data_IF_844429174817
#
_entry.id   IF_844429174817
#
_cell.length_a   1.000
_cell.length_b   1.000
_cell.length_c   1.000
_cell.angle_alpha   90.00
_cell.angle_beta   90.00
_cell.angle_gamma   90.00
#
_symmetry.space_group_name_H-M   'P 1'
#
loop_
_entity.id
_entity.type
_entity.pdbx_description
1 polymer ?
#
# COMPACT_ATOMS: atom_id res chain seq x y z
N UNK A 1 27.37 5.02 28.36
CA UNK A 1 27.89 6.39 27.69
C UNK A 1 27.24 6.52 27.12
N UNK A 2 26.61 7.23 27.27
CA UNK A 2 25.29 8.53 26.46
C UNK A 2 25.72 9.71 25.70
N UNK A 3 25.68 8.98 24.32
CA UNK A 3 26.34 10.67 23.49
C UNK A 3 24.53 11.33 23.64
N UNK A 4 24.46 12.33 24.28
CA UNK A 4 23.77 13.66 23.78
C UNK A 4 24.19 13.80 21.88
N UNK A 5 23.42 13.49 21.33
CA UNK A 5 22.97 13.63 19.77
C UNK A 5 22.59 15.25 19.30
N UNK A 6 23.70 15.75 19.43
CA UNK A 6 23.16 17.55 18.96
C UNK A 6 23.00 17.22 17.58
N UNK A 7 21.56 18.26 17.37
CA UNK A 7 21.40 18.97 15.91
C UNK A 7 21.76 18.49 14.82
N UNK A 8 21.91 16.92 14.63
CA UNK A 8 22.03 16.07 13.32
C UNK A 8 20.99 15.47 12.93
N UNK A 9 20.32 15.51 11.91
CA UNK A 9 19.07 14.63 11.32
C UNK A 9 19.57 13.45 10.67
N UNK A 10 19.28 12.24 11.71
CA UNK A 10 20.22 11.13 10.84
C UNK A 10 19.26 10.65 9.98
N UNK A 11 19.62 10.67 8.98
CA UNK A 11 19.44 10.38 7.67
C UNK A 11 19.98 8.65 6.87
N UNK A 12 20.24 8.30 8.41
CA UNK A 12 21.17 6.60 8.19
C UNK A 12 19.98 6.33 8.66
N UNK A 13 19.76 4.79 7.72
CA UNK A 13 19.29 4.02 7.83
C UNK A 13 19.13 2.81 9.07
N UNK A 14 18.45 2.52 9.90
CA UNK A 14 19.55 1.44 11.11
C UNK A 14 18.35 0.31 10.14
N UNK A 15 19.35 -0.64 10.96
CA UNK A 15 18.76 -2.21 10.94
C UNK A 15 17.88 -2.25 12.24
N UNK A 16 15.95 -2.97 11.65
CA UNK A 16 15.58 -3.13 12.25
C UNK A 16 14.83 -4.47 12.34
N UNK A 17 15.58 -5.58 11.37
CA UNK A 17 14.56 -6.77 11.41
C UNK A 17 15.56 -7.25 10.32
N UNK A 18 14.81 -8.48 9.98
CA UNK A 18 14.90 -9.16 8.45
C UNK A 18 13.81 -9.97 8.44
N UNK A 19 13.43 -10.27 6.71
CA UNK A 19 12.53 -11.12 6.37
C UNK A 19 13.02 -12.31 6.16
N UNK A 20 12.64 -13.37 5.44
CA UNK A 20 12.67 -14.78 5.16
C UNK A 20 11.46 -15.29 4.17
N UNK A 21 12.15 -16.13 3.12
CA UNK A 21 10.58 -16.32 1.96
C UNK A 21 11.91 -17.36 1.49
N UNK A 22 10.84 -18.49 1.56
CA UNK A 22 11.63 -19.87 1.20
C UNK A 22 11.81 -19.78 -0.21
N UNK A 23 10.89 -18.87 -1.13
CA UNK A 23 11.46 -19.10 -2.78
C UNK A 23 12.21 -17.71 -2.78
N UNK A 24 11.61 -16.72 -2.86
CA UNK A 24 12.99 -15.53 -2.63
C UNK A 24 14.16 -15.04 -1.39
N UNK A 25 14.52 -16.10 -0.90
CA UNK A 25 15.40 -15.93 -0.14
C UNK A 25 15.48 -14.82 0.95
N UNK A 26 16.60 -14.17 1.62
CA UNK A 26 16.58 -13.45 2.82
C UNK A 26 16.41 -11.79 2.32
N UNK A 27 16.11 -10.44 3.47
CA UNK A 27 15.82 -9.71 3.28
C UNK A 27 16.26 -8.96 4.19
N UNK A 28 16.46 -7.76 4.12
CA UNK A 28 16.89 -6.67 5.43
C UNK A 28 15.51 -5.75 5.49
N UNK A 29 15.39 -5.39 6.69
CA UNK A 29 14.07 -4.64 7.00
C UNK A 29 15.15 -2.88 7.42
N UNK A 30 14.80 -2.09 7.26
CA UNK A 30 15.69 -0.83 7.59
C UNK A 30 14.47 0.40 7.96
N UNK A 31 14.32 0.77 9.34
CA UNK A 31 13.70 2.04 9.54
C UNK A 31 15.07 3.25 9.02
N UNK A 32 14.05 4.21 8.84
CA UNK A 32 14.69 5.44 8.65
C UNK A 32 13.88 6.17 9.48
N UNK A 33 14.67 7.03 10.22
CA UNK A 33 14.47 8.02 11.86
C UNK A 33 13.30 8.89 10.77
N UNK A 34 11.92 9.25 11.28
CA UNK A 34 10.87 9.82 10.15
C UNK A 34 11.22 11.30 10.68
N UNK A 35 11.34 12.23 10.05
CA UNK A 35 11.21 13.47 10.11
C UNK A 35 10.73 13.95 8.45
N UNK A 36 8.99 12.89 7.90
CA UNK A 36 8.46 13.22 6.91
C UNK A 36 8.47 14.84 6.64
N UNK A 37 8.54 15.92 7.66
CA UNK A 37 8.26 17.23 7.77
C UNK A 37 9.61 18.03 7.10
N UNK A 38 11.02 17.29 7.45
CA UNK A 38 11.69 17.56 7.14
C UNK A 38 12.01 17.18 5.52
N UNK A 39 12.29 16.37 5.10
CA UNK A 39 12.58 15.06 4.04
C UNK A 39 11.83 15.84 2.87
N UNK A 40 10.29 16.51 3.16
CA UNK A 40 9.78 17.05 2.45
C UNK A 40 10.05 18.37 1.57
N UNK A 41 10.72 18.87 2.62
CA UNK A 41 11.19 20.12 2.30
C UNK A 41 12.94 20.37 2.17
N UNK A 42 13.51 18.89 1.89
CA UNK A 42 14.81 19.28 1.41
C UNK A 42 15.05 17.87 0.39
N UNK A 43 15.25 18.69 -0.90
CA UNK A 43 15.70 17.53 -2.02
C UNK A 43 16.97 16.47 -1.79
N UNK A 44 17.96 17.09 -0.73
CA UNK A 44 19.41 16.86 -0.61
C UNK A 44 19.54 15.78 0.49
N UNK A 45 18.56 15.64 1.73
CA UNK A 45 18.24 14.96 2.19
C UNK A 45 17.62 13.67 1.78
N UNK A 46 16.67 14.29 0.87
CA UNK A 46 16.24 12.91 0.10
C UNK A 46 17.44 11.89 -0.91
N UNK A 47 18.08 12.48 -1.43
CA UNK A 47 19.27 12.27 -2.20
C UNK A 47 19.82 11.63 -1.13
N UNK A 48 20.48 12.49 -0.60
CA UNK A 48 21.14 11.40 0.88
C UNK A 48 20.45 10.34 1.46
N UNK A 49 19.41 9.66 1.89
CA UNK A 49 18.92 8.67 1.93
C UNK A 49 18.87 7.58 1.14
N UNK A 50 18.47 7.88 -0.12
CA UNK A 50 18.75 7.14 -1.57
C UNK A 50 20.24 6.55 -1.81
N UNK A 51 21.11 7.59 -1.63
CA UNK A 51 22.68 7.46 -1.70
C UNK A 51 23.00 6.51 -0.86
N UNK A 52 22.07 6.63 0.59
CA UNK A 52 23.20 5.26 1.66
C UNK A 52 22.05 4.11 1.30
N UNK A 53 21.17 4.14 1.14
CA UNK A 53 20.44 2.79 0.89
C UNK A 53 20.95 2.05 -0.87
N UNK A 54 21.78 2.62 -1.63
CA UNK A 54 22.36 2.41 -2.20
C UNK A 54 23.74 1.46 -2.33
N UNK A 55 24.37 2.40 -1.01
CA UNK A 55 25.37 1.81 -1.28
C UNK A 55 25.11 0.25 0.20
N UNK A 56 24.02 0.51 1.15
CA UNK A 56 23.97 -1.03 1.70
C UNK A 56 23.55 -1.78 0.76
N UNK A 57 22.85 -1.29 -0.24
CA UNK A 57 22.25 -2.30 -1.62
C UNK A 57 23.32 -3.03 -1.72
N UNK A 58 24.63 -1.99 -2.57
CA UNK A 58 26.08 -2.95 -2.84
C UNK A 58 26.31 -3.21 -1.58
N UNK A 59 27.01 -3.11 -0.59
CA UNK A 59 27.67 -4.01 0.56
C UNK A 59 26.65 -4.88 0.75
N UNK A 60 25.71 -5.65 1.08
CA UNK A 60 25.23 -6.75 1.54
C UNK A 60 24.22 -7.51 0.19
N UNK A 61 24.18 -6.86 -1.32
CA UNK A 61 24.36 -7.70 -2.37
C UNK A 61 23.04 -8.03 -2.88
N UNK A 62 21.92 -6.77 -2.42
CA UNK A 62 20.54 -7.25 -2.39
C UNK A 62 20.04 -6.99 -4.17
N UNK A 63 19.26 -8.23 -4.37
CA UNK A 63 18.45 -7.41 -6.02
C UNK A 63 17.67 -7.05 -6.06
N UNK A 64 16.80 -6.11 -5.10
CA UNK A 64 15.61 -5.45 -4.97
C UNK A 64 15.40 -4.40 -3.43
N UNK A 65 15.44 -3.31 -3.72
CA UNK A 65 14.68 -2.49 -2.24
C UNK A 65 13.56 -1.48 -2.81
N UNK A 66 12.91 -1.86 -1.91
CA UNK A 66 11.58 -1.62 -1.51
C UNK A 66 11.23 -0.24 -0.68
N UNK A 67 10.88 0.76 -1.16
CA UNK A 67 10.74 2.11 -0.45
C UNK A 67 9.22 2.24 0.27
N UNK A 68 8.93 1.87 1.23
CA UNK A 68 7.63 2.06 2.10
C UNK A 68 6.99 3.11 2.32
N UNK A 69 6.01 2.72 2.64
CA UNK A 69 5.10 4.03 3.73
C UNK A 69 5.02 5.31 2.72
N UNK A 70 5.46 6.64 3.37
CA UNK A 70 5.31 7.58 3.26
C UNK A 70 6.11 8.20 1.88
N UNK A 71 7.69 7.26 2.02
CA UNK A 71 8.78 8.22 1.41
C UNK A 71 8.36 7.76 0.07
N UNK A 72 8.04 6.96 -0.65
CA UNK A 72 7.93 7.14 -2.07
C UNK A 72 7.07 8.66 -2.49
N UNK A 73 6.02 8.57 -1.67
CA UNK A 73 5.29 10.28 -1.71
C UNK A 73 6.38 11.39 -2.05
N UNK A 74 6.94 11.36 -0.81
CA UNK A 74 8.14 12.14 -0.24
C UNK A 74 9.23 12.28 -1.44
N UNK A 75 10.10 11.38 -1.61
CA UNK A 75 10.81 11.30 -2.79
C UNK A 75 10.27 11.79 -4.00
N UNK A 76 9.04 11.30 -4.85
CA UNK A 76 8.38 12.10 -5.85
C UNK A 76 8.29 13.71 -5.63
N UNK A 77 7.50 13.88 -4.32
CA UNK A 77 7.86 15.45 -4.21
C UNK A 77 8.55 15.87 -4.30
N UNK A 78 10.05 15.72 -3.95
CA UNK A 78 11.32 15.96 -3.88
C UNK A 78 11.95 16.31 -5.34
N UNK A 79 11.35 15.51 -6.35
CA UNK A 79 11.47 15.18 -7.59
C UNK A 79 13.09 14.44 -7.40
N UNK A 80 13.42 13.27 -6.67
CA UNK A 80 14.02 12.33 -6.45
C UNK A 80 13.76 11.27 -7.03
N UNK A 81 14.53 10.65 -8.44
CA UNK A 81 13.48 9.36 -9.13
C UNK A 81 14.67 8.24 -8.09
N UNK A 82 14.15 7.46 -8.16
CA UNK A 82 14.34 5.92 -7.47
C UNK A 82 15.35 4.90 -8.46
N UNK A 83 16.51 4.75 -7.84
CA UNK A 83 17.46 3.91 -8.75
C UNK A 83 16.59 2.45 -9.85
N UNK A 84 17.18 1.94 -10.84
CA UNK A 84 16.47 0.57 -11.21
C UNK A 84 16.11 -0.17 -10.35
N UNK A 85 16.76 -0.35 -9.49
CA UNK A 85 16.49 -1.53 -8.60
C UNK A 85 15.60 -1.41 -7.59
N UNK A 86 15.15 0.05 -7.17
CA UNK A 86 14.05 0.01 -6.31
C UNK A 86 13.06 0.51 -6.82
N UNK A 87 12.01 -0.16 -6.00
CA UNK A 87 10.72 0.13 -5.94
C UNK A 87 9.46 0.51 -5.61
N UNK A 88 8.69 1.38 -5.82
CA UNK A 88 7.84 2.61 -4.59
C UNK A 88 6.71 1.29 -4.37
N UNK A 89 6.65 0.56 -3.96
CA UNK A 89 5.45 -0.37 -3.50
C UNK A 89 4.13 -0.62 -4.18
N UNK A 90 4.32 0.43 -5.07
CA UNK A 90 2.48 0.63 -5.70
C UNK A 90 1.77 -0.47 -6.28
N UNK A 91 2.73 -1.50 -7.16
CA UNK A 91 2.20 -2.36 -8.03
C UNK A 91 1.75 -3.46 -6.78
N UNK A 92 2.56 -3.86 -6.02
CA UNK A 92 2.07 -4.53 -4.94
C UNK A 92 1.27 -4.53 -3.61
N UNK A 93 1.14 -3.08 -3.57
CA UNK A 93 -0.36 -2.45 -2.86
C UNK A 93 -1.80 -2.91 -3.60
N UNK A 94 -1.66 -2.09 -5.08
CA UNK A 94 -2.83 -2.61 -5.76
C UNK A 94 -3.03 -4.34 -6.16
N UNK A 95 -2.10 -4.67 -6.36
CA UNK A 95 -2.39 -6.36 -6.48
C UNK A 95 -2.61 -6.81 -4.86
N UNK A 96 -2.18 -6.37 -4.04
CA UNK A 96 -2.64 -6.85 -2.39
C UNK A 96 -4.52 -6.32 -2.64
N UNK A 97 -4.52 -5.03 -2.76
CA UNK A 97 -6.23 -5.15 -2.99
C UNK A 97 -7.12 -5.35 -3.91
N UNK A 98 -6.72 -5.42 -4.92
CA UNK A 98 -7.22 -6.53 -6.52
C UNK A 98 -7.43 -7.92 -5.46
N UNK A 99 -6.65 -8.55 -5.26
CA UNK A 99 -7.00 -9.95 -4.41
C UNK A 99 -7.67 -9.86 -3.60
N UNK A 100 -7.61 -8.65 -2.64
CA UNK A 100 -8.71 -8.70 -1.44
C UNK A 100 -10.37 -8.25 -1.79
N UNK A 101 -10.09 -7.49 -2.94
CA UNK A 101 -11.52 -7.30 -4.01
C UNK A 101 -11.94 -8.75 -3.97
N UNK A 102 -11.29 -9.31 -4.73
CA UNK A 102 -12.04 -10.57 -5.55
C UNK A 102 -12.15 -11.43 -4.26
N UNK A 103 -11.55 -11.38 -2.81
CA UNK A 103 -11.82 -12.40 -2.23
C UNK A 103 -13.21 -11.97 -1.15
N UNK A 104 -13.36 -10.81 -0.97
CA UNK A 104 -14.93 -10.20 -0.80
C UNK A 104 -15.82 -10.10 -1.56
N UNK A 105 -15.37 -10.41 -2.60
CA UNK A 105 -17.12 -10.37 -3.74
C UNK A 105 -17.14 -11.98 -3.56
N UNK A 106 -16.27 -13.24 -3.95
CA UNK A 106 -16.24 -14.00 -3.20
C UNK A 106 -17.21 -14.48 -1.76
N UNK A 107 -16.57 -14.15 -0.66
CA UNK A 107 -17.21 -14.53 0.77
C UNK A 107 -18.61 -14.07 0.82
N UNK A 108 -19.10 -12.49 0.36
CA UNK A 108 -19.99 -12.29 0.48
C UNK A 108 -21.32 -12.27 -1.01
N UNK A 109 -20.72 -13.29 -1.58
CA UNK A 109 -21.67 -13.57 -3.02
C UNK A 109 -21.74 -12.05 -3.82
N UNK A 110 -20.83 -11.40 -3.64
CA UNK A 110 -21.35 -10.14 -4.35
C UNK A 110 -21.26 -10.23 -6.08
N UNK A 111 -22.12 -10.18 -7.10
CA UNK A 111 -22.46 -10.13 -8.16
C UNK A 111 -21.35 -9.08 -9.10
N UNK A 112 -20.73 -9.38 -9.88
CA UNK A 112 -19.57 -7.86 -10.22
C UNK A 112 -20.54 -7.39 -11.04
N UNK A 113 -21.21 -7.66 -11.82
CA UNK A 113 -22.39 -6.61 -12.90
C UNK A 113 -23.08 -6.13 -12.26
N UNK A 114 -23.25 -6.15 -11.03
CA UNK A 114 -24.24 -5.29 -10.49
C UNK A 114 -23.71 -4.38 -8.92
N UNK A 115 -22.66 -4.83 -8.74
CA UNK A 115 -21.94 -4.07 -7.51
C UNK A 115 -21.02 -2.80 -8.32
N UNK A 116 -21.30 -1.78 -7.76
CA UNK A 116 -20.16 -1.06 -8.03
C UNK A 116 -18.98 -0.85 -6.68
N UNK A 117 -17.65 -0.41 -7.25
CA UNK A 117 -16.93 -0.46 -5.83
C UNK A 117 -16.67 1.23 -6.16
N UNK A 118 -16.34 1.30 -4.86
CA UNK A 118 -16.17 2.82 -4.61
C UNK A 118 -14.45 2.94 -3.91
N UNK A 119 -13.70 3.86 -4.48
CA UNK A 119 -12.38 3.83 -4.28
C UNK A 119 -11.98 5.38 -3.57
N UNK A 120 -12.29 5.64 -2.16
CA UNK A 120 -11.69 6.94 -1.63
C UNK A 120 -9.90 6.85 -1.36
N UNK A 121 -9.67 8.57 -2.48
CA UNK A 121 -8.49 8.46 -2.42
C UNK A 121 -7.91 8.21 -3.61
N UNK A 122 -8.05 9.03 -4.20
CA UNK A 122 -7.95 8.58 -5.76
C UNK A 122 -6.24 9.56 -6.59
N UNK A 123 -4.90 9.12 -5.16
CA UNK A 123 -3.58 9.18 -5.17
C UNK A 123 -3.27 8.41 -5.99
N UNK A 124 -1.99 8.21 -5.86
CA UNK A 124 -0.66 7.67 -6.92
C UNK A 124 -1.11 5.66 -6.76
N UNK A 125 -1.38 5.65 -5.42
CA UNK A 125 -2.30 4.30 -5.53
C UNK A 125 -3.16 3.99 -6.50
N UNK A 126 -4.44 4.75 -5.64
CA UNK A 126 -5.67 4.79 -5.70
C UNK A 126 -6.18 5.15 -8.07
N UNK A 127 -5.26 5.84 -8.16
CA UNK A 127 -5.33 6.33 -9.99
C UNK A 127 -4.96 4.37 -10.56
N UNK A 128 -3.99 4.44 -10.48
CA UNK A 128 -3.73 2.86 -11.10
C UNK A 128 -4.66 1.08 -10.26
N UNK A 129 -4.84 1.53 -9.17
CA UNK A 129 -6.35 1.04 -8.63
C UNK A 129 -7.71 1.36 -9.63
N UNK A 130 -8.19 2.16 -9.69
CA UNK A 130 -9.36 2.47 -10.78
C UNK A 130 -9.17 2.22 -12.21
N UNK A 131 -7.76 1.93 -12.48
CA UNK A 131 -7.64 1.46 -14.14
C UNK A 131 -7.50 0.16 -14.25
N UNK A 132 -7.26 -0.84 -13.23
CA UNK A 132 -6.96 -1.77 -12.94
C UNK A 132 -8.50 -2.37 -12.81
N UNK A 133 -8.97 -2.01 -11.83
CA UNK A 133 -10.27 -2.62 -11.89
C UNK A 133 -11.29 -2.25 -13.10
N UNK A 134 -10.84 -1.35 -13.61
CA UNK A 134 -11.85 -0.94 -14.95
C UNK A 134 -11.18 -1.65 -16.18
N UNK A 135 -10.15 -1.85 -16.45
CA UNK A 135 -9.76 -3.03 -17.52
C UNK A 135 -10.25 -4.83 -17.24
N UNK A 136 -9.94 -4.94 -15.84
CA UNK A 136 -10.77 -6.54 -15.07
C UNK A 136 -12.49 -6.00 -15.46
N UNK A 137 -12.83 -5.50 -16.07
CA UNK A 137 -14.59 -4.83 -16.09
C UNK A 137 -15.54 -4.53 -14.78
N UNK A 138 -14.87 -4.14 -13.63
CA UNK A 138 -15.62 -3.86 -12.50
C UNK A 138 -16.37 -2.37 -12.47
N UNK A 139 -17.46 -2.17 -12.29
CA UNK A 139 -18.06 -0.91 -12.06
C UNK A 139 -17.06 0.10 -10.86
N UNK A 140 -16.40 0.76 -11.27
CA UNK A 140 -15.89 1.54 -9.87
C UNK A 140 -15.92 3.24 -10.09
N UNK A 141 -15.90 3.97 -9.41
CA UNK A 141 -15.86 5.17 -8.74
C UNK A 141 -15.07 5.80 -7.85
N UNK A 142 -14.36 7.14 -8.04
CA UNK A 142 -13.32 7.41 -7.16
C UNK A 142 -14.03 8.56 -6.74
N UNK A 143 -13.64 8.71 -5.40
CA UNK A 143 -13.90 9.68 -4.71
C UNK A 143 -12.27 10.67 -4.05
N UNK A 144 -12.23 11.56 -4.26
CA UNK A 144 -10.99 12.53 -3.82
C UNK A 144 -11.25 13.93 -3.59
N UNK A 145 -10.68 14.68 -2.32
CA UNK A 145 -11.06 16.18 -2.48
C UNK A 145 -10.28 17.29 -3.43
N UNK A 146 -10.15 16.09 -4.53
CA UNK A 146 -9.87 17.19 -6.00
C UNK A 146 -9.71 16.11 -7.05
N UNK A 147 -10.81 17.05 -7.86
CA UNK A 147 -11.29 16.51 -9.17
C UNK A 147 -10.06 16.64 -10.21
N UNK A 148 -9.08 15.23 -10.57
CA UNK A 148 -7.87 15.78 -11.08
C UNK A 148 -8.41 14.89 -12.12
N UNK A 149 -9.05 14.12 -12.30
CA UNK A 149 -9.35 12.95 -14.23
C UNK A 149 -11.01 12.80 -13.82
N UNK A 150 -11.81 12.92 -15.06
CA UNK A 150 -12.80 11.87 -14.94
C UNK A 150 -13.23 10.99 -14.46
N UNK A 151 -14.69 10.86 -14.33
CA UNK A 151 -14.94 9.73 -12.70
C UNK A 151 -14.54 9.99 -11.74
N UNK A 152 -14.08 10.85 -11.25
CA UNK A 152 -13.62 11.03 -9.30
C UNK A 152 -14.69 12.50 -9.35
N UNK A 153 -15.37 11.86 -8.21
CA UNK A 153 -16.63 12.60 -7.60
C UNK A 153 -16.30 13.21 -6.45
N UNK A 154 -16.59 14.26 -5.96
CA UNK A 154 -15.74 15.25 -4.59
C UNK A 154 -16.47 14.86 -3.30
N UNK A 155 -15.94 14.73 -2.14
CA UNK A 155 -16.65 14.30 -1.00
C UNK A 155 -18.20 14.98 -0.88
N UNK A 156 -18.37 16.22 -1.33
CA UNK A 156 -20.11 16.75 -0.89
C UNK A 156 -20.82 15.98 -2.20
N UNK A 157 -20.53 15.41 -3.36
CA UNK A 157 -21.53 15.16 -4.12
C UNK A 157 -20.99 13.38 -4.28
N UNK A 158 -20.59 13.06 -3.01
CA UNK A 158 -20.64 11.62 -3.09
C UNK A 158 -21.89 10.99 -2.48
N UNK A 159 -22.24 11.43 -2.15
CA UNK A 159 -23.90 10.87 -0.89
C UNK A 159 -24.50 9.88 -1.91
N UNK A 160 -24.99 9.88 -2.98
CA UNK A 160 -25.64 9.48 -3.72
C UNK A 160 -24.80 7.50 -4.54
N UNK A 161 -23.55 7.83 -4.50
CA UNK A 161 -22.38 6.78 -5.07
C UNK A 161 -22.39 6.08 -3.69
N UNK A 162 -22.21 6.73 -2.47
CA UNK A 162 -21.95 6.16 -1.02
C UNK A 162 -22.74 4.92 -0.80
N UNK A 163 -24.15 5.29 -0.57
CA UNK A 163 -25.36 5.06 0.00
C UNK A 163 -25.72 3.98 -1.33
N UNK A 164 -25.22 3.69 -2.46
CA UNK A 164 -25.43 2.49 -2.99
C UNK A 164 -24.11 1.34 -3.35
N UNK A 165 -23.10 1.90 -2.52
CA UNK A 165 -22.10 1.11 -2.77
C UNK A 165 -21.87 -0.48 -1.74
N UNK A 166 -21.78 -1.12 -2.68
CA UNK A 166 -21.41 -2.48 -1.85
C UNK A 166 -20.51 -2.88 -1.10
N UNK A 167 -19.26 -2.23 -1.88
CA UNK A 167 -17.57 -2.48 -1.89
C UNK A 167 -16.96 -1.01 -1.33
N UNK A 168 -16.43 -0.48 -0.74
CA UNK A 168 -15.72 0.67 -0.21
C UNK A 168 -14.49 0.38 -0.30
N UNK A 169 -13.65 0.83 -1.08
CA UNK A 169 -11.63 0.85 -0.51
C UNK A 169 -11.30 1.77 -0.03
N UNK A 170 -10.35 2.19 0.82
CA UNK A 170 -10.02 3.37 1.70
C UNK A 170 -8.72 3.31 1.44
N UNK A 171 -8.27 4.27 0.58
CA UNK A 171 -6.40 4.49 0.30
C UNK A 171 -6.15 5.84 0.46
N UNK A 172 -7.19 6.30 1.92
CA UNK A 172 -6.65 7.72 2.15
C UNK A 172 -5.45 7.93 2.96
N UNK A 173 -4.38 9.02 3.31
CA UNK A 173 -3.36 9.13 4.27
C UNK A 173 -3.43 8.35 5.13
N UNK A 174 -4.40 8.55 5.98
CA UNK A 174 -4.65 8.05 7.13
C UNK A 174 -5.96 7.82 7.43
N UNK A 175 -6.60 6.74 8.18
CA UNK A 175 -7.75 5.76 8.72
C UNK A 175 -8.56 6.98 8.85
N UNK A 176 -8.25 8.05 9.68
CA UNK A 176 -9.65 9.37 10.76
C UNK A 176 -10.06 9.81 9.24
N UNK A 177 -9.18 10.28 8.16
CA UNK A 177 -10.07 10.87 6.82
C UNK A 177 -11.01 10.42 6.35
N UNK A 178 -11.09 8.84 6.68
CA UNK A 178 -12.49 8.12 6.16
C UNK A 178 -14.05 8.49 7.07
N UNK A 179 -13.57 9.12 8.52
CA UNK A 179 -14.65 9.44 9.17
C UNK A 179 -15.74 10.28 8.94
N UNK A 180 -15.71 11.31 7.74
CA UNK A 180 -16.52 11.72 7.53
C UNK A 180 -17.56 11.22 6.06
N UNK A 181 -17.09 10.05 5.99
CA UNK A 181 -17.71 9.15 4.95
C UNK A 181 -18.33 7.60 5.82
N UNK A 182 -18.44 7.27 6.93
CA UNK A 182 -18.90 6.35 7.82
C UNK A 182 -20.38 6.57 7.40
N UNK A 183 -21.28 7.87 8.02
CA UNK A 183 -22.43 8.01 8.34
C UNK A 183 -23.21 7.97 6.72
N UNK A 184 -22.13 8.17 5.44
CA UNK A 184 -22.92 8.23 4.06
C UNK A 184 -23.31 6.49 3.36
N UNK A 185 -21.94 5.81 4.12
CA UNK A 185 -22.24 4.75 3.12
C UNK A 185 -23.33 3.92 3.81
N UNK A 186 -23.56 2.79 3.05
CA UNK A 186 -24.84 2.11 3.20
C UNK A 186 -24.05 1.01 4.51
N UNK A 187 -24.84 1.00 5.34
CA UNK A 187 -24.83 0.25 6.22
C UNK A 187 -23.79 -1.51 6.59
N UNK A 188 -24.16 -2.01 5.21
CA UNK A 188 -24.00 -3.12 4.75
C UNK A 188 -23.02 -3.24 3.55
N UNK A 189 -22.90 -2.46 3.35
CA UNK A 189 -21.37 -2.11 2.51
C UNK A 189 -19.97 -2.70 3.03
N UNK A 190 -19.16 -3.87 2.53
CA UNK A 190 -18.15 -4.07 2.84
C UNK A 190 -17.07 -3.16 2.97
N UNK A 191 -15.66 -2.47 4.07
CA UNK A 191 -15.09 -1.37 3.83
C UNK A 191 -13.86 -2.26 3.81
N UNK A 192 -13.06 -2.02 2.94
CA UNK A 192 -11.32 -2.12 2.40
C UNK A 192 -10.68 -1.35 3.06
N UNK A 193 -9.82 -1.57 4.19
CA UNK A 193 -8.92 -0.18 4.51
C UNK A 193 -7.33 -0.81 4.55
N UNK A 194 -6.98 0.26 3.29
CA UNK A 194 -4.96 0.05 3.27
C UNK A 194 -4.85 1.21 3.85
N UNK A 195 -5.47 2.01 4.90
CA UNK A 195 -4.89 2.82 5.80
C UNK A 195 -3.74 3.21 6.69
N UNK A 196 -2.59 3.76 6.78
CA UNK A 196 -1.51 3.84 7.44
C UNK A 196 -1.52 5.37 8.10
N UNK A 197 -1.64 5.46 9.43
CA UNK A 197 -2.66 4.68 10.29
C UNK A 197 -3.71 4.32 10.02
N UNK A 198 -3.74 2.95 10.70
CA UNK A 198 -5.41 2.26 10.28
C UNK A 198 -6.37 3.25 10.61
N UNK A 199 -7.78 2.53 10.14
CA UNK A 199 -9.15 3.24 10.52
C UNK A 199 -9.67 2.58 12.49
N UNK A 200 -10.28 3.47 13.58
CA UNK A 200 -10.37 2.98 14.26
C UNK A 200 -11.66 2.93 14.12
N UNK A 201 -12.10 1.61 14.46
CA UNK A 201 -13.90 1.81 14.34
C UNK A 201 -14.33 2.01 15.93
N UNK A 202 -13.43 2.07 16.81
CA UNK A 202 -13.96 1.30 18.09
C UNK A 202 -14.86 2.45 18.80
N UNK A 203 -15.86 3.93 18.25
CA UNK A 203 -16.71 4.38 19.01
C UNK A 203 -18.12 3.95 18.10
N UNK A 204 -17.82 3.55 16.87
CA UNK A 204 -18.99 3.49 15.79
C UNK A 204 -19.96 2.71 15.06
N UNK A 205 -21.27 2.07 15.83
CA UNK A 205 -22.16 1.74 15.73
C UNK A 205 -22.80 1.54 13.92
N UNK A 206 -21.72 1.57 13.18
CA UNK A 206 -21.93 1.32 11.57
C UNK A 206 -22.72 0.29 10.69
N UNK A 207 -22.57 -0.73 11.30
CA UNK A 207 -23.18 -1.77 10.98
C UNK A 207 -21.78 -2.39 9.61
N UNK A 208 -21.09 -1.70 9.09
CA UNK A 208 -20.04 -2.18 8.45
C UNK A 208 -18.86 -3.36 8.50
N UNK A 209 -19.08 -3.91 7.74
CA UNK A 209 -17.80 -5.23 7.78
C UNK A 209 -16.49 -5.13 7.73
N UNK A 210 -15.57 -4.47 8.17
CA UNK A 210 -14.21 -3.83 7.47
C UNK A 210 -13.64 -5.15 7.23
N UNK A 211 -12.60 -5.03 6.16
CA UNK A 211 -10.98 -5.54 6.05
C UNK A 211 -9.79 -5.23 5.79
N UNK A 212 -8.73 -5.76 6.40
CA UNK A 212 -7.62 -4.61 6.58
C UNK A 212 -6.95 -5.77 4.88
N UNK A 213 -6.44 -4.90 4.25
CA UNK A 213 -5.64 -5.36 3.19
C UNK A 213 -4.42 -5.87 3.61
N UNK A 214 -4.01 -7.14 3.72
CA UNK A 214 -2.86 -8.13 4.37
C UNK A 214 -2.60 -9.48 3.41
N UNK A 215 -1.25 -9.66 2.61
CA UNK A 215 -1.62 -10.82 1.82
C UNK A 215 -0.18 -11.39 2.90
N UNK A 216 -0.26 -13.15 2.19
CA UNK A 216 0.56 -13.78 2.88
C UNK A 216 1.04 -14.44 1.98
N UNK A 217 2.29 -15.02 1.65
CA UNK A 217 3.13 -16.45 1.06
C UNK A 217 3.76 -17.18 1.79
N UNK A 218 3.53 -19.03 1.35
CA UNK A 218 4.42 -19.42 2.29
C UNK A 218 5.72 -19.79 2.04
N UNK A 219 5.75 -19.88 3.55
CA UNK A 219 7.17 -19.47 3.95
C UNK A 219 7.95 -18.24 3.98
N UNK A 220 7.32 -17.45 4.26
CA UNK A 220 7.83 -16.03 4.54
C UNK A 220 7.56 -15.73 6.12
N UNK A 221 8.78 -15.05 6.75
CA UNK A 221 8.11 -14.41 7.62
C UNK A 221 9.07 -13.04 8.15
N UNK A 222 8.17 -12.25 8.89
CA UNK A 222 9.38 -11.26 9.32
C UNK A 222 9.88 -10.97 10.81
N UNK A 223 11.11 -10.98 10.88
CA UNK A 223 11.60 -10.96 12.31
C UNK A 223 12.42 -9.44 12.96
N UNK A 224 12.27 -8.69 13.98
CA UNK A 224 10.51 -8.99 14.80
C UNK A 224 9.60 -9.03 13.44
N UNK A 225 8.38 -8.94 13.73
CA UNK A 225 7.15 -9.02 13.21
C UNK A 225 6.75 -7.08 12.96
N UNK A 226 6.28 -7.11 11.59
CA UNK A 226 6.04 -5.34 11.42
C UNK A 226 4.79 -4.96 12.29
N UNK A 227 5.14 -3.81 12.65
CA UNK A 227 3.82 -3.09 13.65
C UNK A 227 2.47 -3.01 12.84
N UNK A 228 2.05 -3.62 13.90
CA UNK A 228 0.15 -3.69 12.82
C UNK A 228 0.18 -5.06 12.08
N UNK A 229 1.25 -5.88 11.91
CA UNK A 229 1.06 -7.27 11.17
C UNK A 229 1.80 -8.68 11.72
N UNK A 230 1.20 -9.96 11.47
CA UNK A 230 1.44 -10.84 11.80
C UNK A 230 2.81 -11.00 11.15
N UNK A 231 3.51 -12.00 11.72
CA UNK A 231 4.84 -12.28 11.44
C UNK A 231 4.99 -12.94 9.65
N UNK A 232 3.82 -13.33 9.30
CA UNK A 232 3.91 -13.93 7.85
C UNK A 232 3.07 -13.22 6.90
N UNK A 233 2.44 -11.74 7.49
CA UNK A 233 1.82 -10.95 6.65
C UNK A 233 2.94 -9.91 6.15
N UNK A 234 2.97 -10.15 4.53
CA UNK A 234 3.76 -9.34 4.10
C UNK A 234 2.63 -8.01 3.48
N UNK A 235 3.15 -7.01 4.17
CA UNK A 235 2.98 -5.50 3.24
C UNK A 235 2.51 -5.13 1.95
N UNK A 236 1.56 -4.70 1.24
CA UNK A 236 1.32 -4.15 -0.15
C UNK A 236 2.60 -3.53 -1.19
N UNK A 237 3.23 -3.07 -0.18
CA UNK A 237 4.61 -2.19 -0.51
C UNK A 237 5.58 -3.53 -0.61
N UNK A 238 5.47 -4.24 0.50
CA UNK A 238 6.69 -5.07 0.04
C UNK A 238 6.37 -6.52 -1.00
N UNK A 239 5.37 -6.72 -1.13
CA UNK A 239 5.17 -7.26 -2.29
C UNK A 239 5.69 -7.08 -3.25
N UNK A 240 5.58 -5.78 -3.94
CA UNK A 240 6.45 -5.71 -5.56
C UNK A 240 8.15 -5.57 -5.04
N UNK A 241 8.43 -5.60 -4.02
CA UNK A 241 10.42 -5.95 -3.84
C UNK A 241 10.31 -7.48 -3.98
N UNK A 242 9.45 -8.39 -2.72
CA UNK A 242 9.42 -9.48 -2.97
C UNK A 242 9.23 -10.01 -4.94
N UNK A 243 8.29 -10.15 -5.29
CA UNK A 243 7.97 -10.39 -6.65
C UNK A 243 9.27 -10.03 -7.21
N UNK A 244 10.11 -9.03 -7.63
CA UNK A 244 11.32 -8.64 -8.30
C UNK A 244 12.52 -9.33 -7.69
N UNK A 245 11.94 -9.45 -6.44
CA UNK A 245 13.37 -10.81 -6.10
C UNK A 245 13.25 -11.88 -6.61
N UNK A 246 12.35 -12.55 -6.41
CA UNK A 246 12.39 -13.82 -6.65
C UNK A 246 12.58 -13.72 -8.55
N UNK A 247 11.97 -13.46 -8.90
CA UNK A 247 12.02 -12.93 -10.65
C UNK A 247 12.95 -12.33 -11.31
N UNK A 248 13.69 -11.54 -10.68
CA UNK A 248 14.21 -10.21 -11.58
C UNK A 248 14.26 -9.64 -12.23
N UNK A 249 12.62 -9.64 -12.57
CA UNK A 249 11.77 -8.80 -13.15
C UNK A 249 11.47 -7.55 -12.66
N UNK A 250 12.04 -6.19 -13.38
CA UNK A 250 11.71 -5.24 -13.20
C UNK A 250 10.87 -4.54 -14.09
N UNK A 251 10.33 -5.51 -15.28
CA UNK A 251 9.77 -4.90 -16.65
C UNK A 251 8.30 -4.79 -15.79
N UNK A 252 8.11 -3.30 -15.39
CA UNK A 252 6.95 -2.69 -14.63
C UNK A 252 6.10 -2.05 -15.20
N UNK A 253 5.24 -2.45 -16.46
CA UNK A 253 4.40 -1.57 -17.36
C UNK A 253 3.05 -1.90 -16.60
N UNK A 254 2.58 -2.95 -17.01
CA UNK A 254 1.47 -3.46 -16.87
C UNK A 254 1.31 -4.23 -15.56
N UNK A 255 -0.35 -3.59 -14.67
CA UNK A 255 -0.43 -4.15 -13.53
C UNK A 255 -1.08 -5.25 -13.78
N UNK A 256 -1.81 -5.96 -14.43
CA UNK A 256 -2.60 -6.92 -14.64
C UNK A 256 -0.91 -7.97 -14.96
N UNK A 257 -0.27 -7.73 -15.73
CA UNK A 257 0.53 -8.90 -15.89
C UNK A 257 1.37 -9.25 -14.95
N UNK A 258 1.72 -7.80 -13.70
CA UNK A 258 2.06 -7.75 -12.29
C UNK A 258 1.32 -8.75 -11.54
N UNK A 259 0.25 -8.60 -11.57
CA UNK A 259 -1.01 -8.91 -10.88
C UNK A 259 -0.78 -10.75 -10.69
N UNK A 260 -0.92 -11.13 -12.43
CA UNK A 260 -1.16 -12.62 -12.41
C UNK A 260 0.41 -13.11 -11.90
N UNK A 261 1.48 -12.73 -12.43
CA UNK A 261 3.04 -13.36 -12.27
C UNK A 261 3.04 -13.21 -10.70
N UNK A 262 2.61 -12.45 -10.14
CA UNK A 262 2.65 -12.28 -8.22
C UNK A 262 1.56 -13.21 -8.03
N UNK A 263 0.36 -13.67 -8.24
CA UNK A 263 -0.45 -14.75 -8.13
C UNK A 263 0.30 -16.14 -8.24
N UNK A 264 0.82 -16.05 -9.37
CA UNK A 264 1.57 -17.57 -9.88
C UNK A 264 3.32 -17.51 -8.56
N UNK A 265 3.44 -16.46 -8.02
CA UNK A 265 4.72 -16.96 -7.11
C UNK A 265 4.21 -17.74 -5.56
N UNK A 266 2.62 -17.25 -5.65
CA UNK A 266 1.92 -18.01 -4.05
C UNK A 266 1.83 -17.37 -2.99
N UNK A 267 1.61 -15.96 -3.64
CA UNK A 267 1.10 -14.88 -2.92
C UNK A 267 -0.80 -14.55 -2.92
N UNK A 268 -1.16 -14.77 -1.59
CA UNK A 268 -2.38 -14.82 -1.28
C UNK A 268 -2.97 -14.07 -0.61
N UNK A 269 -4.59 -13.19 -0.54
CA UNK A 269 -4.62 -12.29 0.76
C UNK A 269 -5.19 -13.11 1.56
N UNK A 270 -4.88 -12.53 2.86
CA UNK A 270 -5.25 -12.62 3.91
C UNK A 270 -6.99 -12.05 4.33
N UNK A 271 -7.67 -12.49 4.42
CA UNK A 271 -9.52 -11.95 4.31
C UNK A 271 -9.39 -11.52 6.43
N UNK A 272 -8.46 -10.32 7.12
CA UNK A 272 -8.60 -9.99 7.99
C UNK A 272 -9.81 -9.06 8.24
N UNK A 273 -10.63 -9.48 8.94
CA UNK A 273 -11.94 -8.67 9.47
C UNK A 273 -11.67 -8.06 11.02
#
# INVERSE_FOLDING_TARGET
MWIKRTGLVDTKPSFIGFARCGKCGRGLVLGIPNYIAELTKSKEKCKRVIRNLELIQRIVGVKSVAIAGQLPSVMNKCGVKLPKNFVNGVRGTVFSVVETISQVFLKHDIQKEKAQIVVIGVGYVGSILIKTLQQMKYSVVGIDIKRTKDGIVLPNEADAVLKNSRVVVVLTPRGSDFVPYMKKINKRAVVIDDTHPKIKVGDLDCGNIFYKVAVGMDGVEFFPKLPGYKKDWVPGCVVEAMSVACTADFTGKDQLLFNKQTSELGFYPHLVN
#
